data_IF_689310571251
#
_entry.id   IF_689310571251
#
_cell.length_a   1.000
_cell.length_b   1.000
_cell.length_c   1.000
_cell.angle_alpha   90.00
_cell.angle_beta   90.00
_cell.angle_gamma   90.00
#
_symmetry.space_group_name_H-M   'P 1'
#
loop_
_entity.id
_entity.type
_entity.pdbx_description
1 polymer ?
#
# COMPACT_ATOMS: atom_id res chain seq x y z
N UNK A 1 30.81 -22.10 -21.64
CA UNK A 1 29.16 -21.38 -21.58
C UNK A 1 28.63 -22.17 -21.47
N UNK A 2 27.85 -22.67 -20.52
CA UNK A 2 26.45 -23.45 -20.28
C UNK A 2 25.52 -22.33 -20.28
N UNK A 3 24.82 -22.72 -21.52
CA UNK A 3 23.28 -22.15 -21.40
C UNK A 3 22.61 -22.84 -20.46
N UNK A 4 21.98 -22.41 -19.74
CA UNK A 4 20.82 -23.35 -19.20
C UNK A 4 19.88 -23.01 -19.84
N UNK A 5 19.04 -23.37 -20.78
CA UNK A 5 18.03 -23.42 -20.74
C UNK A 5 17.09 -23.98 -20.04
N UNK A 6 16.15 -23.17 -19.15
CA UNK A 6 15.78 -23.21 -18.34
C UNK A 6 13.60 -23.48 -18.77
N UNK A 7 13.83 -24.43 -19.11
CA UNK A 7 11.78 -24.21 -19.34
C UNK A 7 11.24 -23.25 -18.58
N UNK A 8 10.38 -22.37 -19.55
CA UNK A 8 9.29 -21.23 -19.09
C UNK A 8 8.21 -21.89 -17.84
N UNK A 9 8.50 -21.30 -16.27
CA UNK A 9 7.82 -21.95 -15.61
C UNK A 9 6.21 -20.79 -15.78
N UNK A 10 5.17 -21.98 -16.19
CA UNK A 10 3.66 -21.29 -16.07
C UNK A 10 3.05 -21.51 -14.45
N UNK A 11 3.32 -20.85 -13.80
CA UNK A 11 2.43 -20.95 -12.70
C UNK A 11 0.76 -20.35 -12.31
N UNK A 12 -0.24 -21.69 -12.41
CA UNK A 12 -1.52 -21.47 -11.81
C UNK A 12 -1.20 -21.13 -10.74
N UNK A 13 -1.85 -20.18 -10.28
CA UNK A 13 -2.20 -19.24 -9.12
C UNK A 13 -3.92 -19.72 -8.76
N UNK A 14 -4.43 -20.61 -7.81
CA UNK A 14 -5.97 -20.99 -7.01
C UNK A 14 -5.94 -19.94 -5.98
N UNK A 15 -6.79 -19.33 -5.54
CA UNK A 15 -6.97 -18.00 -4.46
C UNK A 15 -7.81 -19.38 -3.85
N UNK A 16 -7.33 -19.94 -2.22
CA UNK A 16 -7.86 -20.41 -1.17
C UNK A 16 -9.30 -19.90 -0.98
N UNK A 17 -9.52 -19.10 -1.53
CA UNK A 17 -11.58 -18.52 -1.20
C UNK A 17 -12.25 -18.05 -2.46
N UNK A 18 -13.39 -18.47 -2.64
CA UNK A 18 -14.08 -17.88 -3.76
C UNK A 18 -13.91 -16.07 -3.89
N UNK A 19 -13.00 -15.85 -5.01
CA UNK A 19 -13.34 -14.76 -5.58
C UNK A 19 -13.91 -15.04 -6.58
N UNK A 20 -14.89 -13.33 -6.50
CA UNK A 20 -15.91 -13.30 -8.01
C UNK A 20 -14.85 -14.17 -9.09
N UNK A 21 -15.76 -14.88 -10.07
CA UNK A 21 -14.89 -15.94 -11.30
C UNK A 21 -14.49 -15.52 -12.24
N UNK A 22 -14.07 -13.46 -11.85
CA UNK A 22 -12.92 -12.81 -12.98
C UNK A 22 -11.72 -12.89 -12.48
N UNK A 23 -11.27 -13.40 -11.77
CA UNK A 23 -9.72 -13.71 -11.45
C UNK A 23 -9.35 -15.33 -11.18
N UNK A 24 -10.55 -16.40 -11.88
CA UNK A 24 -9.70 -17.49 -11.98
C UNK A 24 -8.86 -17.31 -13.26
N UNK A 25 -7.27 -17.85 -13.10
CA UNK A 25 -6.66 -18.07 -13.73
C UNK A 25 -5.47 -17.02 -14.00
N UNK A 26 -5.12 -16.29 -13.42
CA UNK A 26 -4.10 -15.57 -13.30
C UNK A 26 -2.96 -16.41 -12.89
N UNK A 27 -2.16 -15.65 -14.28
CA UNK A 27 -0.63 -16.66 -14.74
C UNK A 27 0.38 -15.78 -13.68
N UNK A 28 1.26 -16.28 -13.30
CA UNK A 28 2.83 -15.71 -13.43
C UNK A 28 3.96 -16.31 -14.23
N UNK A 29 4.23 -15.75 -15.15
CA UNK A 29 5.15 -16.19 -16.10
C UNK A 29 6.68 -16.20 -15.23
N UNK A 30 7.35 -16.56 -15.73
CA UNK A 30 8.96 -16.07 -15.92
C UNK A 30 9.39 -15.28 -17.07
N UNK A 31 9.86 -14.00 -17.03
CA UNK A 31 10.46 -13.45 -18.02
C UNK A 31 11.56 -13.46 -18.94
N UNK A 32 11.89 -14.31 -20.24
CA UNK A 32 13.19 -14.28 -20.57
C UNK A 32 13.48 -13.06 -21.20
N UNK A 33 12.98 -12.49 -21.39
CA UNK A 33 13.13 -11.35 -22.11
C UNK A 33 13.68 -9.72 -21.42
N UNK A 34 12.76 -9.87 -20.41
CA UNK A 34 13.54 -9.18 -18.85
C UNK A 34 14.86 -9.46 -18.79
N UNK A 35 15.63 -10.89 -18.38
CA UNK A 35 16.68 -11.59 -18.28
C UNK A 35 17.37 -11.00 -19.17
N UNK A 36 17.52 -10.99 -20.21
CA UNK A 36 18.24 -10.55 -21.30
C UNK A 36 18.99 -8.76 -21.16
N UNK A 37 17.52 -8.07 -21.04
CA UNK A 37 18.00 -6.95 -21.05
C UNK A 37 18.58 -6.38 -19.78
N UNK A 38 17.94 -6.69 -18.59
CA UNK A 38 19.07 -6.83 -17.49
C UNK A 38 20.37 -7.25 -17.50
N UNK A 39 20.69 -8.63 -17.78
CA UNK A 39 22.11 -9.00 -17.74
C UNK A 39 22.97 -8.09 -18.88
N UNK A 40 22.64 -7.96 -20.03
CA UNK A 40 22.97 -6.78 -20.73
C UNK A 40 23.77 -5.81 -19.92
N UNK A 41 22.77 -4.90 -19.44
CA UNK A 41 23.15 -3.79 -18.61
C UNK A 41 23.64 -4.17 -16.78
N UNK A 42 23.64 -4.92 -16.78
CA UNK A 42 24.27 -5.67 -15.25
C UNK A 42 25.48 -6.50 -15.19
N UNK A 43 26.19 -6.70 -16.92
CA UNK A 43 27.82 -6.60 -17.15
C UNK A 43 28.83 -6.35 -17.11
N UNK A 44 28.09 -5.19 -17.03
CA UNK A 44 29.40 -3.75 -16.61
C UNK A 44 29.41 -3.32 -15.27
N UNK A 45 28.48 -3.75 -14.37
CA UNK A 45 28.66 -4.01 -12.96
C UNK A 45 29.56 -5.53 -12.29
N UNK A 46 29.93 -4.87 -11.02
CA UNK A 46 30.49 -5.83 -10.43
C UNK A 46 29.69 -6.72 -9.41
N UNK A 47 28.37 -6.83 -10.32
CA UNK A 47 26.84 -7.28 -10.13
C UNK A 47 26.80 -9.35 -10.51
N UNK A 48 28.13 -9.25 -11.27
CA UNK A 48 27.92 -10.90 -11.89
C UNK A 48 28.50 -12.30 -11.12
N UNK A 49 28.70 -11.67 -9.82
CA UNK A 49 29.36 -12.91 -9.01
C UNK A 49 27.51 -13.04 -7.65
N UNK A 50 26.83 -12.41 -8.13
CA UNK A 50 25.17 -12.12 -7.29
C UNK A 50 24.92 -13.77 -7.78
N UNK A 51 24.02 -14.60 -6.64
CA UNK A 51 23.05 -15.59 -7.00
C UNK A 51 22.18 -15.47 -8.36
N UNK A 52 21.83 -16.56 -9.21
CA UNK A 52 20.70 -16.02 -9.94
C UNK A 52 19.87 -15.07 -9.78
N UNK A 53 19.60 -14.69 -10.84
CA UNK A 53 18.08 -13.81 -11.03
C UNK A 53 17.38 -14.01 -11.58
N UNK A 54 16.35 -14.62 -10.73
CA UNK A 54 15.04 -14.98 -11.49
C UNK A 54 14.14 -13.59 -11.97
N UNK A 55 13.41 -14.08 -13.09
CA UNK A 55 12.59 -12.79 -13.23
C UNK A 55 11.08 -13.19 -13.77
N UNK A 56 9.99 -12.46 -12.80
CA UNK A 56 8.43 -13.27 -12.84
C UNK A 56 7.64 -11.90 -13.20
N UNK A 57 7.14 -11.88 -14.46
CA UNK A 57 5.92 -11.34 -14.88
C UNK A 57 4.53 -11.13 -14.09
N UNK A 58 3.86 -10.47 -13.68
CA UNK A 58 2.31 -11.17 -13.30
C UNK A 58 1.43 -10.44 -14.31
N UNK A 59 1.10 -11.58 -15.23
CA UNK A 59 -0.09 -11.80 -16.18
C UNK A 59 -1.61 -10.90 -15.56
N UNK A 60 -2.28 -9.93 -16.07
CA UNK A 60 -3.65 -9.75 -15.90
C UNK A 60 -3.81 -8.66 -15.87
N UNK A 61 -5.15 -7.67 -15.72
CA UNK A 61 -5.25 -6.34 -15.06
C UNK A 61 -5.19 -5.69 -14.28
N UNK A 62 -5.36 -4.82 -13.91
CA UNK A 62 -4.97 -3.64 -12.58
C UNK A 62 -6.29 -4.83 -11.50
N UNK A 63 -7.16 -4.52 -12.25
CA UNK A 63 -8.11 -4.78 -11.76
C UNK A 63 -8.09 -6.42 -11.21
N UNK A 64 -7.75 -7.35 -11.95
CA UNK A 64 -7.72 -9.09 -11.40
C UNK A 64 -6.16 -8.98 -10.14
N UNK A 65 -5.28 -8.34 -10.07
CA UNK A 65 -4.26 -8.21 -9.39
C UNK A 65 -4.17 -7.53 -7.94
N UNK A 66 -5.94 -7.00 -7.80
CA UNK A 66 -6.71 -6.11 -6.79
C UNK A 66 -7.42 -6.91 -6.51
N UNK A 67 -7.66 -8.25 -6.18
CA UNK A 67 -8.23 -8.94 -5.46
C UNK A 67 -8.68 -8.85 -3.61
N UNK A 68 -9.26 -9.38 -2.89
CA UNK A 68 -9.24 -9.19 -1.18
C UNK A 68 -9.49 -7.93 -1.54
N UNK A 69 -8.46 -7.26 -0.24
CA UNK A 69 -8.41 -5.88 0.22
C UNK A 69 -7.40 -5.14 -0.48
N UNK A 70 -6.22 -6.03 -1.37
CA UNK A 70 -5.29 -5.55 -2.54
C UNK A 70 -6.04 -4.21 -2.73
N UNK A 71 -7.25 -4.02 -3.08
CA UNK A 71 -7.87 -3.13 -3.99
C UNK A 71 -8.52 -1.69 -3.12
N UNK A 72 -8.20 -2.04 -1.64
CA UNK A 72 -8.80 -0.81 -0.81
C UNK A 72 -7.87 0.77 -0.60
N UNK A 73 -6.78 0.85 -1.33
CA UNK A 73 -6.11 2.02 -1.74
C UNK A 73 -5.38 2.04 -2.54
N UNK A 74 -5.50 3.04 -3.56
CA UNK A 74 -4.28 3.15 -4.71
C UNK A 74 -2.69 4.02 -4.31
N UNK A 75 -1.80 2.67 -4.06
CA UNK A 75 -0.88 2.82 -3.70
C UNK A 75 0.01 2.89 -4.76
N UNK A 76 1.06 3.70 -4.98
CA UNK A 76 1.93 3.70 -6.48
C UNK A 76 3.21 2.82 -6.01
N UNK A 77 3.35 2.67 -6.68
CA UNK A 77 4.80 1.03 -6.77
C UNK A 77 3.91 -0.04 -6.35
N UNK A 78 3.22 -0.36 -5.79
CA UNK A 78 2.48 -1.45 -5.10
C UNK A 78 3.37 -2.61 -6.09
N UNK A 79 3.35 -3.46 -5.13
CA UNK A 79 4.54 -4.67 -5.42
C UNK A 79 3.19 -5.61 -5.75
N UNK A 80 3.36 -6.65 -7.12
CA UNK A 80 2.08 -7.36 -7.50
C UNK A 80 1.60 -8.83 -6.95
N UNK A 81 0.59 -8.83 -6.49
CA UNK A 81 -0.01 -9.84 -5.20
C UNK A 81 0.21 -11.06 -5.64
N UNK A 82 0.05 -11.05 -6.97
CA UNK A 82 0.35 -12.64 -7.73
C UNK A 82 1.58 -12.79 -7.23
N UNK A 83 2.75 -12.10 -7.85
CA UNK A 83 4.09 -12.45 -7.73
C UNK A 83 4.48 -12.62 -5.81
N UNK A 84 4.03 -12.20 -5.08
CA UNK A 84 4.41 -12.10 -3.51
C UNK A 84 3.54 -13.47 -3.13
N UNK A 85 2.46 -13.56 -3.65
CA UNK A 85 2.01 -15.24 -3.44
C UNK A 85 1.93 -16.11 -3.96
N UNK A 86 3.15 -16.07 -5.12
CA UNK A 86 4.07 -17.09 -5.73
C UNK A 86 4.81 -17.46 -4.88
N UNK A 87 5.86 -16.25 -4.53
CA UNK A 87 7.57 -16.79 -3.85
C UNK A 87 6.45 -17.03 -2.71
N UNK A 88 5.80 -16.31 -1.87
CA UNK A 88 5.49 -17.38 -0.27
C UNK A 88 5.16 -18.81 -0.63
N UNK A 89 3.93 -19.23 -1.76
CA UNK A 89 3.95 -20.31 -1.53
C UNK A 89 5.23 -21.36 -2.31
N UNK A 90 6.39 -21.03 -3.01
CA UNK A 90 7.03 -21.48 -3.54
C UNK A 90 8.31 -22.17 -2.29
N UNK A 91 8.47 -21.01 -1.37
CA UNK A 91 9.79 -21.29 -0.07
C UNK A 91 9.11 -21.34 1.13
N UNK A 92 7.78 -21.11 1.09
CA UNK A 92 7.28 -21.33 2.68
C UNK A 92 5.84 -22.17 2.81
N UNK A 93 5.78 -23.20 3.87
CA UNK A 93 4.83 -23.76 4.15
C UNK A 93 4.25 -23.28 5.29
N UNK A 94 2.76 -23.52 5.47
CA UNK A 94 1.38 -22.94 6.57
C UNK A 94 2.47 -22.99 7.64
N UNK A 95 2.45 -21.98 8.79
CA UNK A 95 3.08 -21.69 9.65
C UNK A 95 4.38 -20.87 9.54
N UNK A 96 5.18 -21.26 8.41
CA UNK A 96 6.29 -20.35 8.43
C UNK A 96 6.24 -18.82 8.51
N UNK A 97 7.35 -18.38 9.16
CA UNK A 97 7.13 -17.37 9.06
C UNK A 97 7.86 -16.09 8.26
N UNK A 98 7.07 -15.41 7.58
CA UNK A 98 7.66 -13.70 6.89
C UNK A 98 8.02 -12.76 6.84
N UNK A 99 8.95 -12.24 6.23
CA UNK A 99 9.29 -10.95 6.63
C UNK A 99 9.25 -9.94 5.57
N UNK A 100 8.48 -8.69 5.53
CA UNK A 100 8.18 -7.49 4.64
C UNK A 100 9.07 -6.28 5.76
N UNK A 101 10.80 -6.13 5.52
CA UNK A 101 10.65 -4.65 6.05
C UNK A 101 10.65 -3.68 5.40
N UNK A 102 9.77 -3.31 4.30
CA UNK A 102 9.66 -2.37 3.46
C UNK A 102 7.95 -2.56 2.82
N UNK A 103 7.23 -2.99 3.83
CA UNK A 103 5.73 -3.68 3.16
C UNK A 103 5.03 -2.26 2.08
N UNK A 104 5.13 -1.11 2.80
CA UNK A 104 4.44 -0.13 1.57
C UNK A 104 2.93 -0.49 1.57
N UNK A 105 1.94 -0.97 0.60
CA UNK A 105 1.16 -1.14 0.67
C UNK A 105 0.71 -2.48 1.07
N UNK A 106 1.11 -3.56 2.16
CA UNK A 106 1.06 -4.48 2.71
C UNK A 106 0.79 -5.38 1.92
N UNK A 107 0.99 -5.65 0.73
CA UNK A 107 0.71 -6.80 -0.17
C UNK A 107 1.49 -7.90 0.88
N UNK A 108 2.63 -8.30 0.80
CA UNK A 108 3.12 -9.58 1.88
C UNK A 108 2.61 -9.71 2.76
N UNK A 109 1.98 -8.93 3.82
CA UNK A 109 1.34 -9.69 4.69
C UNK A 109 0.14 -10.15 4.69
N UNK A 110 -0.65 -9.17 3.69
CA UNK A 110 -2.00 -9.68 3.17
C UNK A 110 -1.78 -11.06 2.38
N UNK A 111 -0.90 -11.29 1.18
CA UNK A 111 -0.87 -13.07 1.12
C UNK A 111 -0.36 -13.72 1.77
N UNK A 112 0.46 -13.34 2.73
CA UNK A 112 1.11 -14.35 4.09
C UNK A 112 -0.39 -14.60 4.72
N UNK A 113 -1.48 -13.76 5.08
CA UNK A 113 -2.81 -13.92 6.30
C UNK A 113 -3.55 -14.93 5.09
N UNK A 114 -3.44 -14.84 3.87
CA UNK A 114 -4.24 -15.53 2.69
C UNK A 114 -3.83 -16.85 3.04
N UNK A 115 -2.36 -17.05 3.03
CA UNK A 115 -1.67 -18.31 2.61
C UNK A 115 -1.54 -19.61 4.49
N UNK A 116 -2.06 -18.81 5.22
CA UNK A 116 -1.83 -19.01 6.62
C UNK A 116 -0.15 -19.17 6.82
N UNK A 117 0.17 -17.80 6.49
CA UNK A 117 1.69 -17.94 7.22
C UNK A 117 1.78 -16.64 8.01
N UNK A 118 2.57 -16.95 9.22
CA UNK A 118 2.82 -15.58 10.12
C UNK A 118 4.06 -14.10 9.34
N UNK A 119 3.69 -13.09 9.49
CA UNK A 119 4.66 -12.28 9.16
C UNK A 119 5.09 -11.20 9.84
N UNK A 120 5.92 -10.47 9.87
CA UNK A 120 6.79 -9.75 10.31
C UNK A 120 6.71 -8.91 9.03
N UNK A 121 5.74 -7.70 9.19
CA UNK A 121 5.61 -6.45 8.11
C UNK A 121 5.72 -4.99 8.57
N UNK A 122 7.38 -4.37 8.23
CA UNK A 122 7.61 -2.97 8.69
C UNK A 122 7.80 -2.07 7.30
N UNK A 123 7.06 -0.81 8.17
CA UNK A 123 7.00 0.72 7.03
C UNK A 123 7.73 1.21 7.98
N UNK A 124 8.21 2.73 7.55
CA UNK A 124 8.29 3.76 8.39
C UNK A 124 7.25 4.56 8.51
N UNK A 125 6.57 4.69 7.03
CA UNK A 125 5.50 5.30 6.44
C UNK A 125 4.15 5.22 7.65
N UNK A 126 3.40 5.89 8.64
CA UNK A 126 2.22 5.27 9.29
C UNK A 126 1.38 5.50 8.49
N UNK A 127 0.72 5.69 7.27
CA UNK A 127 -0.11 5.20 6.78
C UNK A 127 -0.23 3.97 5.63
N UNK A 128 1.25 3.61 5.48
CA UNK A 128 1.72 2.26 4.99
C UNK A 128 1.27 0.77 6.21
N UNK A 129 1.83 2.10 7.40
CA UNK A 129 1.30 0.41 8.49
C UNK A 129 -0.13 0.71 8.79
N UNK A 130 -0.94 1.68 8.83
CA UNK A 130 -2.47 1.99 9.09
C UNK A 130 -2.85 0.79 7.89
N UNK A 131 -2.84 1.12 7.08
CA UNK A 131 -3.48 0.63 5.51
C UNK A 131 -3.19 -1.14 5.32
N UNK A 132 -1.96 -1.75 5.90
CA UNK A 132 -1.35 -3.12 5.93
C UNK A 132 -2.22 -3.66 7.14
N UNK A 133 -2.46 -2.91 8.20
CA UNK A 133 -3.44 -3.44 9.05
C UNK A 133 -4.87 -3.59 9.52
N UNK A 134 -5.32 -2.68 8.60
CA UNK A 134 -6.74 -2.22 7.80
C UNK A 134 -6.75 -3.98 6.73
N UNK A 135 -6.04 -3.87 5.80
CA UNK A 135 -6.08 -4.81 4.81
C UNK A 135 -6.37 -6.40 5.21
N UNK A 136 -5.55 -6.80 6.59
CA UNK A 136 -5.70 -7.93 6.94
C UNK A 136 -6.47 -8.32 8.13
N UNK A 137 -7.22 -6.93 8.57
CA UNK A 137 -8.16 -7.31 9.91
C UNK A 137 -9.46 -7.59 9.10
N UNK A 138 -10.21 -8.61 9.32
CA UNK A 138 -11.60 -9.10 8.88
C UNK A 138 -12.04 -8.65 9.80
N UNK A 139 -13.26 -7.34 9.39
CA UNK A 139 -14.28 -6.87 10.00
C UNK A 139 -16.08 -7.58 10.00
N UNK A 140 -16.93 -7.29 10.65
CA UNK A 140 -18.00 -7.70 10.32
C UNK A 140 -19.19 -6.74 9.71
N UNK A 141 -19.39 -7.09 8.65
CA UNK A 141 -20.06 -6.82 7.75
C UNK A 141 -21.56 -5.66 8.02
N UNK A 142 -22.29 -6.33 9.25
CA UNK A 142 -23.59 -5.52 9.86
C UNK A 142 -22.86 -4.41 10.75
N UNK A 143 -22.05 -4.78 10.86
CA UNK A 143 -21.00 -3.29 12.23
C UNK A 143 -20.84 -2.48 11.03
N UNK A 144 -20.55 -2.35 9.74
CA UNK A 144 -19.53 -1.71 9.38
C UNK A 144 -20.88 -0.99 8.37
N UNK A 145 -22.03 -1.32 8.13
CA UNK A 145 -22.77 -0.89 7.66
C UNK A 145 -23.86 -0.25 8.71
N UNK A 146 -23.52 -0.53 9.74
CA UNK A 146 -24.51 0.38 11.07
C UNK A 146 -23.43 1.83 11.09
N UNK A 147 -21.98 1.59 11.35
CA UNK A 147 -21.30 2.75 11.31
C UNK A 147 -21.49 3.64 9.93
N UNK A 148 -21.72 3.04 8.98
CA UNK A 148 -21.94 4.03 7.24
C UNK A 148 -22.57 4.55 7.31
N UNK A 149 -23.69 4.04 8.18
CA UNK A 149 -25.28 4.66 8.16
C UNK A 149 -25.62 5.89 9.21
N UNK A 150 -24.52 5.59 10.51
CA UNK A 150 -24.16 6.49 11.54
C UNK A 150 -23.64 7.82 10.88
N UNK A 151 -22.79 7.57 9.81
CA UNK A 151 -22.12 8.57 9.65
C UNK A 151 -22.45 9.42 8.34
N UNK A 152 -23.44 8.59 7.47
CA UNK A 152 -24.51 9.40 6.78
C UNK A 152 -24.96 10.01 7.30
N UNK A 153 -25.70 9.71 8.42
CA UNK A 153 -26.78 10.57 9.11
C UNK A 153 -26.35 11.51 9.96
N UNK A 154 -25.25 11.49 10.35
CA UNK A 154 -24.30 12.80 11.01
C UNK A 154 -23.51 14.00 10.50
N UNK A 155 -23.22 13.45 9.59
CA UNK A 155 -22.14 14.36 8.14
C UNK A 155 -23.02 15.60 8.38
N UNK A 156 -22.04 16.32 8.78
CA UNK A 156 -22.25 17.99 8.21
C UNK A 156 -20.50 18.24 8.16
N UNK A 157 -20.59 19.33 7.01
CA UNK A 157 -19.66 19.76 6.48
C UNK A 157 -19.22 20.74 8.17
N UNK A 158 -17.59 21.07 8.51
CA UNK A 158 -17.42 21.48 10.08
C UNK A 158 -16.33 22.37 9.38
N UNK A 159 -16.49 24.17 9.95
CA UNK A 159 -15.55 25.33 9.58
C UNK A 159 -14.20 24.72 10.64
N UNK A 160 -13.20 25.77 10.52
CA UNK A 160 -11.96 25.24 11.55
C UNK A 160 -12.06 25.67 12.79
N UNK A 161 -13.05 26.40 12.88
CA UNK A 161 -13.76 27.31 14.38
C UNK A 161 -14.51 25.81 15.36
N UNK A 162 -15.40 24.93 14.21
CA UNK A 162 -15.99 24.50 15.21
C UNK A 162 -15.16 22.68 15.40
N UNK A 163 -14.48 22.97 14.51
CA UNK A 163 -13.27 21.66 14.97
C UNK A 163 -12.07 21.74 14.17
N UNK A 164 -11.05 22.24 15.27
CA UNK A 164 -9.68 22.70 15.01
C UNK A 164 -8.82 21.15 14.31
N UNK A 165 -9.58 21.05 13.07
CA UNK A 165 -8.23 20.30 12.22
C UNK A 165 -8.18 20.54 11.03
N UNK A 166 -6.66 21.08 10.63
CA UNK A 166 -6.04 21.41 9.11
C UNK A 166 -5.16 20.58 9.21
N UNK A 167 -4.84 20.41 7.61
CA UNK A 167 -3.87 19.27 7.14
C UNK A 167 -2.54 19.80 7.55
N UNK A 168 -1.77 18.72 8.40
CA UNK A 168 -0.52 18.91 8.84
C UNK A 168 0.69 18.89 7.91
N UNK A 169 1.52 19.90 8.20
CA UNK A 169 2.68 20.42 6.79
C UNK A 169 2.87 20.60 5.52
N UNK A 170 1.65 20.54 5.74
CA UNK A 170 1.12 21.27 4.08
C UNK A 170 1.02 22.73 3.75
N UNK A 171 1.54 23.09 3.82
CA UNK A 171 2.33 24.83 3.53
C UNK A 171 0.83 25.61 3.35
N UNK A 172 0.50 25.67 1.91
CA UNK A 172 -1.00 26.16 1.71
C UNK A 172 -2.24 25.23 1.23
N UNK A 173 -2.89 24.76 2.16
CA UNK A 173 -4.09 23.98 2.10
C UNK A 173 -4.92 24.52 1.38
N UNK A 174 -5.18 25.95 0.48
CA UNK A 174 -6.21 26.42 -0.29
C UNK A 174 -6.04 26.04 -1.86
N UNK A 175 -4.46 25.88 -1.88
CA UNK A 175 -4.03 25.71 -3.28
C UNK A 175 -4.81 24.07 -3.83
N UNK A 176 -4.48 23.41 -2.77
CA UNK A 176 -4.86 22.09 -3.14
C UNK A 176 -6.44 21.08 -2.19
N UNK A 177 -7.25 22.46 -1.51
CA UNK A 177 -8.42 22.27 -1.77
C UNK A 177 -9.36 23.45 -1.78
N UNK A 178 -10.43 23.33 -2.01
CA UNK A 178 -11.19 24.23 -1.82
C UNK A 178 -11.78 24.16 -0.40
N UNK A 179 -12.33 25.51 0.23
CA UNK A 179 -12.73 25.45 1.64
C UNK A 179 -13.79 24.70 1.78
N UNK A 180 -15.26 24.54 0.86
CA UNK A 180 -16.04 23.83 1.10
C UNK A 180 -15.32 22.45 1.23
N UNK A 181 -14.52 21.83 0.29
CA UNK A 181 -13.68 20.48 0.34
C UNK A 181 -13.20 20.49 1.74
N UNK A 182 -12.30 21.25 2.36
CA UNK A 182 -11.64 21.17 3.78
C UNK A 182 -12.73 20.90 4.86
N UNK A 183 -13.73 21.77 4.88
CA UNK A 183 -14.80 21.40 6.06
C UNK A 183 -15.86 20.17 5.57
N UNK A 184 -15.79 19.59 4.57
CA UNK A 184 -16.25 18.16 4.47
C UNK A 184 -15.37 17.36 4.81
N UNK A 185 -14.30 17.24 4.28
CA UNK A 185 -12.94 16.32 4.95
C UNK A 185 -13.23 16.90 7.01
N UNK A 186 -13.39 17.72 7.36
CA UNK A 186 -12.96 18.04 8.87
C UNK A 186 -14.44 16.83 9.00
N UNK A 187 -15.79 17.16 8.98
CA UNK A 187 -17.08 16.67 8.91
C UNK A 187 -16.85 15.03 9.33
N UNK A 188 -16.30 14.81 8.25
CA UNK A 188 -16.08 12.89 8.19
C UNK A 188 -15.16 12.75 9.16
N UNK A 189 -13.83 13.44 9.03
CA UNK A 189 -12.73 12.98 10.24
C UNK A 189 -13.24 13.03 12.28
N UNK A 190 -14.32 14.23 12.07
CA UNK A 190 -14.86 14.28 13.31
C UNK A 190 -15.87 13.22 13.69
N UNK A 191 -16.69 12.64 12.81
CA UNK A 191 -17.38 11.71 12.94
C UNK A 191 -16.52 10.19 12.59
N UNK A 192 -15.64 10.15 11.97
CA UNK A 192 -14.90 9.12 12.01
C UNK A 192 -14.08 8.78 13.49
N UNK A 193 -13.69 9.78 14.34
CA UNK A 193 -13.23 10.00 15.28
C UNK A 193 -13.69 9.45 16.73
N UNK A 194 -15.44 9.51 16.37
CA UNK A 194 -16.08 9.18 17.58
C UNK A 194 -16.47 7.67 17.53
N UNK A 195 -16.06 6.77 16.08
CA UNK A 195 -16.02 5.34 16.36
C UNK A 195 -15.20 4.53 17.47
N UNK A 196 -16.14 3.92 18.50
CA UNK A 196 -15.58 3.35 19.69
C UNK A 196 -14.52 1.82 19.52
N UNK A 197 -15.15 1.34 18.48
CA UNK A 197 -14.22 0.46 17.99
C UNK A 197 -12.63 0.71 17.25
N UNK A 198 -11.54 0.30 17.77
CA UNK A 198 -10.36 0.91 16.74
C UNK A 198 -10.16 0.68 15.61
N UNK A 199 -10.46 -0.64 15.21
CA UNK A 199 -10.58 -1.55 14.15
C UNK A 199 -11.30 -1.05 12.69
N UNK A 200 -12.87 -0.75 13.10
CA UNK A 200 -13.66 -0.06 12.52
C UNK A 200 -13.40 1.41 11.96
N UNK A 201 -12.99 2.18 13.13
CA UNK A 201 -12.44 3.89 12.84
C UNK A 201 -11.37 3.73 12.06
N UNK A 202 -9.88 2.57 12.06
CA UNK A 202 -8.86 2.67 11.19
C UNK A 202 -9.59 1.80 9.46
N UNK A 203 -10.60 1.22 9.65
CA UNK A 203 -11.34 1.01 8.19
C UNK A 203 -11.46 2.28 7.44
N UNK A 204 -12.35 2.72 8.15
CA UNK A 204 -13.09 4.37 7.93
C UNK A 204 -12.02 5.41 7.61
N UNK A 205 -10.94 5.34 8.18
CA UNK A 205 -10.03 6.46 8.07
C UNK A 205 -9.54 5.77 7.01
N UNK A 206 -9.22 4.73 6.39
CA UNK A 206 -8.93 3.98 4.91
C UNK A 206 -9.21 5.04 4.28
N UNK A 207 -10.32 4.61 3.80
CA UNK A 207 -11.68 4.90 3.07
C UNK A 207 -11.76 6.19 2.95
N UNK A 208 -11.33 7.14 3.80
CA UNK A 208 -11.21 8.82 3.93
C UNK A 208 -9.97 8.47 2.96
N UNK A 209 -8.74 8.40 3.71
CA UNK A 209 -7.62 8.62 3.05
C UNK A 209 -7.34 8.28 1.37
N UNK A 210 -8.33 7.44 1.03
CA UNK A 210 -8.53 6.71 -0.24
C UNK A 210 -9.11 7.79 -0.87
N UNK A 211 -9.99 8.61 -0.88
CA UNK A 211 -10.91 9.90 -1.37
C UNK A 211 -10.00 11.10 -1.50
N UNK A 212 -8.99 11.23 -0.84
CA UNK A 212 -8.61 12.71 0.11
C UNK A 212 -8.02 13.35 -2.14
N UNK A 213 -7.39 12.54 -2.57
CA UNK A 213 -6.63 12.79 -3.51
C UNK A 213 -8.02 13.16 -4.72
N UNK A 214 -8.84 12.56 -4.67
CA UNK A 214 -9.89 12.39 -5.75
C UNK A 214 -10.87 13.46 -5.35
N UNK A 215 -10.78 14.34 -4.32
CA UNK A 215 -11.56 15.54 -3.99
C UNK A 215 -11.12 16.47 -4.02
N UNK A 216 -9.73 16.35 -3.54
CA UNK A 216 -8.61 17.51 -4.36
C UNK A 216 -8.74 18.25 -4.99
N UNK A 217 -7.56 19.62 -5.38
CA UNK A 217 -7.44 19.62 -6.63
C UNK A 217 -6.22 19.57 -7.11
N UNK A 218 -5.85 18.36 -6.98
CA UNK A 218 -4.92 17.38 -6.99
C UNK A 218 -4.97 16.46 -8.05
N UNK A 219 -3.99 16.12 -9.41
CA UNK A 219 -3.64 15.13 -9.67
C UNK A 219 -2.26 14.88 -9.72
N UNK A 220 -1.95 13.04 -10.10
CA UNK A 220 -0.95 12.66 -9.99
C UNK A 220 -0.60 11.72 -11.47
N UNK A 221 0.54 12.55 -11.47
CA UNK A 221 1.30 11.76 -13.18
C UNK A 221 2.74 11.24 -12.41
N UNK A 222 3.07 10.46 -12.42
CA UNK A 222 4.42 9.76 -13.00
C UNK A 222 4.85 9.81 -11.10
N UNK A 223 4.23 9.61 -10.82
CA UNK A 223 3.99 9.83 -8.99
C UNK A 223 4.30 11.21 -8.31
N UNK A 224 4.16 12.20 -9.17
CA UNK A 224 4.00 13.31 -8.64
C UNK A 224 2.69 14.29 -8.48
N UNK A 225 2.09 15.30 -7.95
CA UNK A 225 1.60 16.08 -7.55
C UNK A 225 1.20 17.16 -8.61
N UNK A 226 0.19 17.60 -9.10
CA UNK A 226 0.35 18.39 -10.07
C UNK A 226 -1.23 19.02 -9.77
N UNK A 227 -1.79 20.27 -9.87
CA UNK A 227 -2.30 21.04 -9.38
C UNK A 227 -3.63 20.58 -11.14
N UNK A 228 -4.72 20.39 -10.76
CA UNK A 228 -5.91 20.53 -11.73
C UNK A 228 -7.39 20.85 -11.17
N UNK A 229 -7.13 22.08 -11.29
CA UNK A 229 -8.44 23.16 -10.72
C UNK A 229 -9.90 22.69 -11.23
N UNK A 230 -9.67 21.85 -12.01
CA UNK A 230 -11.06 21.14 -11.73
C UNK A 230 -11.84 19.99 -11.51
N UNK A 231 -10.64 19.22 -10.67
CA UNK A 231 -10.83 18.23 -10.40
C UNK A 231 -11.43 18.07 -9.05
N UNK A 232 -11.57 19.24 -8.24
CA UNK A 232 -11.39 19.88 -6.58
C UNK A 232 -13.41 19.10 -6.69
N UNK A 233 -14.08 18.23 -5.38
CA UNK A 233 -15.08 18.31 -5.18
C UNK A 233 -15.40 18.94 -3.88
N UNK A 234 -16.59 20.39 -3.69
CA UNK A 234 -17.45 20.12 -2.84
C UNK A 234 -17.88 19.76 -1.60
N UNK A 235 -18.21 18.59 -1.84
CA UNK A 235 -18.76 17.44 -0.46
C UNK A 235 -18.39 16.40 -0.99
N UNK A 236 -17.89 16.28 -0.33
CA UNK A 236 -16.99 14.14 -0.12
C UNK A 236 -17.76 13.43 0.49
N UNK A 237 -18.56 13.41 1.02
CA UNK A 237 -19.55 12.04 1.23
C UNK A 237 -20.31 11.32 0.70
N UNK A 238 -20.72 11.54 -0.77
CA UNK A 238 -21.45 10.63 -1.83
C UNK A 238 -20.22 9.68 -2.26
N UNK A 239 -18.63 10.32 -2.49
CA UNK A 239 -17.32 9.94 -3.05
C UNK A 239 -16.94 8.77 -1.85
N UNK A 240 -17.24 9.34 -0.50
CA UNK A 240 -16.60 8.40 0.57
C UNK A 240 -17.59 7.41 0.52
N UNK A 241 -19.51 7.96 0.58
CA UNK A 241 -19.64 6.40 0.73
C UNK A 241 -19.64 5.07 0.02
N UNK A 242 -19.93 5.88 -1.42
CA UNK A 242 -19.44 4.92 -2.52
C UNK A 242 -17.85 3.86 -2.54
N UNK A 243 -16.77 4.57 -1.86
CA UNK A 243 -15.17 3.55 -1.69
C UNK A 243 -15.98 3.08 -0.46
N UNK A 244 -16.59 3.44 0.65
CA UNK A 244 -16.95 2.53 2.31
C UNK A 244 -17.31 1.75 1.73
N UNK A 245 -18.78 1.60 0.98
CA UNK A 245 -19.85 0.36 0.67
C UNK A 245 -18.64 -0.20 0.04
N UNK A 246 -17.63 0.11 -1.28
CA UNK A 246 -16.86 -1.29 -1.87
C UNK A 246 -15.43 -1.70 -0.97
N UNK A 247 -15.18 -0.88 0.34
CA UNK A 247 -14.63 -1.60 1.25
C UNK A 247 -14.60 -2.23 1.67
N UNK A 248 -16.53 -2.22 2.66
CA UNK A 248 -16.99 -3.32 3.40
C UNK A 248 -17.26 -4.43 2.88
N UNK A 249 -17.57 -4.56 1.13
CA UNK A 249 -17.49 -5.79 0.51
C UNK A 249 -16.75 -6.95 0.44
N UNK A 250 -15.18 -5.70 0.34
CA UNK A 250 -13.83 -6.61 -0.10
C UNK A 250 -13.76 -7.43 1.89
N UNK A 251 -13.92 -6.13 2.53
CA UNK A 251 -12.73 -6.77 4.49
C UNK A 251 -13.93 -7.56 4.97
N UNK A 252 -15.29 -7.85 4.92
CA UNK A 252 -16.24 -8.73 5.18
C UNK A 252 -15.99 -10.01 4.51
N UNK A 253 -15.34 -9.80 3.76
CA UNK A 253 -15.02 -11.37 2.80
C UNK A 253 -13.64 -12.31 3.22
N UNK A 254 -12.86 -11.31 4.03
CA UNK A 254 -11.31 -11.70 4.27
C UNK A 254 -12.17 -13.14 5.16
N UNK A 255 -11.27 -14.21 5.21
CA UNK A 255 -11.13 -15.42 6.11
C UNK A 255 -10.51 -15.00 7.29
N UNK A 256 -11.36 -15.65 8.24
CA UNK A 256 -11.02 -15.93 9.78
C UNK A 256 -9.68 -16.63 9.72
N UNK A 257 -8.40 -15.77 9.60
CA UNK A 257 -6.99 -16.08 9.99
C UNK A 257 -6.64 -16.17 11.68
N UNK A 258 -5.63 -17.09 11.74
CA UNK A 258 -4.97 -17.52 13.45
C UNK A 258 -3.91 -17.23 13.00
N UNK A 259 -3.04 -16.31 12.09
CA UNK A 259 -2.02 -16.35 12.20
C UNK A 259 -1.68 -15.03 12.79
N UNK A 260 -0.19 -15.19 13.38
CA UNK A 260 0.66 -13.95 13.98
C UNK A 260 0.73 -12.81 13.08
N UNK A 261 0.69 -11.58 13.23
CA UNK A 261 1.14 -10.64 12.25
C UNK A 261 1.37 -9.30 12.90
N UNK A 262 2.45 -9.20 13.07
CA UNK A 262 3.90 -8.34 13.70
C UNK A 262 3.56 -6.99 12.53
N UNK A 263 2.71 -5.82 12.32
CA UNK A 263 2.58 -5.01 11.82
C UNK A 263 2.98 -3.69 12.69
N UNK A 264 4.00 -3.24 11.93
CA UNK A 264 4.53 -1.59 13.30
C UNK A 264 5.54 -0.99 12.22
N UNK A 265 5.48 0.32 12.88
CA UNK A 265 6.42 1.03 12.67
C UNK A 265 7.89 1.10 12.76
N UNK A 266 8.31 1.09 11.36
CA UNK A 266 10.22 0.22 11.64
C UNK A 266 10.83 0.92 10.51
N UNK A 267 11.92 1.59 10.98
CA UNK A 267 13.11 1.90 9.79
C UNK A 267 14.08 0.75 9.48
N UNK A 268 13.89 0.89 8.31
CA UNK A 268 15.10 -0.59 7.57
C UNK A 268 16.25 -0.15 8.32
N UNK A 269 16.76 1.20 8.31
CA UNK A 269 17.90 0.97 8.33
C UNK A 269 18.44 1.08 9.75
N UNK A 270 17.76 0.92 10.49
CA UNK A 270 17.70 0.26 12.16
C UNK A 270 17.78 -0.77 12.27
N UNK A 271 18.62 -1.35 13.10
CA UNK A 271 18.63 -2.84 13.55
C UNK A 271 17.36 -3.46 14.15
N UNK A 272 16.53 -4.41 13.17
CA UNK A 272 15.66 -5.43 13.34
C UNK A 272 16.10 -6.56 14.42
N UNK A 273 15.84 -6.79 15.55
CA UNK A 273 15.34 -8.14 16.35
C UNK A 273 15.83 -8.95 15.60
N UNK A 274 16.14 -9.93 16.14
CA UNK A 274 16.91 -11.55 15.70
C UNK A 274 15.25 -12.41 15.33
N UNK A 275 15.00 -11.79 14.40
CA UNK A 275 13.49 -12.50 13.74
C UNK A 275 13.97 -13.80 13.03
N UNK A 276 13.43 -15.21 13.50
CA UNK A 276 14.03 -16.53 12.96
C UNK A 276 12.47 -16.00 12.00
N UNK A 277 12.70 -16.19 10.35
CA UNK A 277 12.19 -15.94 9.36
C UNK A 277 12.50 -17.06 8.15
N UNK A 278 11.57 -17.94 7.43
CA UNK A 278 11.78 -18.57 6.26
C UNK A 278 12.17 -17.87 5.28
N UNK A 279 10.99 -16.85 5.18
CA UNK A 279 11.30 -15.66 3.79
C UNK A 279 11.57 -14.63 3.88
N UNK A 280 12.55 -13.48 3.68
CA UNK A 280 12.20 -12.10 3.21
C UNK A 280 11.98 -11.74 1.96
N UNK A 281 10.81 -11.07 1.97
CA UNK A 281 10.58 -10.47 0.81
C UNK A 281 11.02 -9.11 0.68
N UNK A 282 11.93 -8.29 0.10
CA UNK A 282 12.47 -7.23 -0.10
C UNK A 282 11.78 -6.44 -1.43
N UNK A 283 10.68 -5.37 -1.43
CA UNK A 283 10.71 -4.57 -2.45
C UNK A 283 11.23 -3.26 -2.17
N UNK A 284 11.95 -2.63 -2.12
CA UNK A 284 12.56 -1.27 -1.89
C UNK A 284 12.45 -0.30 -2.69
N UNK A 285 11.99 0.95 -2.60
CA UNK A 285 11.65 1.85 -3.31
C UNK A 285 12.72 2.04 -4.61
N UNK A 286 12.03 1.93 -5.71
CA UNK A 286 12.70 2.21 -6.73
C UNK A 286 13.61 3.03 -7.10
N UNK A 287 14.53 3.12 -7.73
CA UNK A 287 15.74 4.32 -7.24
C UNK A 287 15.61 5.60 -8.33
N UNK A 288 15.37 6.36 -7.80
CA UNK A 288 15.25 7.95 -8.28
C UNK A 288 13.55 7.86 -9.22
N UNK A 289 13.11 7.25 -8.58
CA UNK A 289 11.25 7.14 -9.46
C UNK A 289 10.28 7.47 -8.75
N UNK A 290 9.85 7.29 -7.12
CA UNK A 290 8.90 7.73 -6.55
C UNK A 290 9.75 8.04 -5.05
N UNK A 291 8.89 9.39 -4.51
CA UNK A 291 9.18 10.05 -3.65
C UNK A 291 7.69 9.66 -2.60
N UNK A 292 7.81 8.38 -1.78
CA UNK A 292 6.09 8.04 -1.24
C UNK A 292 5.87 8.87 -0.45
N UNK A 293 6.81 9.83 0.41
CA UNK A 293 5.81 10.40 1.29
C UNK A 293 5.58 11.40 0.44
N UNK A 294 5.92 11.83 -0.42
CA UNK A 294 5.70 13.13 -1.46
C UNK A 294 4.50 12.63 -2.32
N UNK A 295 4.30 11.65 -2.44
CA UNK A 295 2.89 11.43 -3.37
C UNK A 295 1.89 10.82 -2.37
N UNK A 296 1.95 10.72 -1.10
CA UNK A 296 0.71 10.36 -0.15
C UNK A 296 1.25 11.92 0.83
N UNK A 297 1.31 13.02 0.36
CA UNK A 297 1.57 14.29 1.39
C UNK A 297 0.02 14.98 1.55
N UNK A 298 -0.68 14.52 0.88
CA UNK A 298 -2.03 15.08 1.03
C UNK A 298 -2.45 14.01 2.07
N UNK A 299 -2.56 13.09 2.12
CA UNK A 299 -3.17 12.04 2.39
C UNK A 299 -2.95 11.92 4.16
N UNK A 300 -1.67 12.07 4.25
CA UNK A 300 -0.36 12.23 5.56
C UNK A 300 -1.15 13.29 6.33
N UNK A 301 -1.17 14.58 5.63
CA UNK A 301 -1.52 15.46 5.77
C UNK A 301 -3.06 16.02 6.69
N UNK A 302 -3.44 14.53 6.41
CA UNK A 302 -5.14 14.69 7.10
C UNK A 302 -5.12 14.12 8.10
N UNK A 303 -4.47 12.69 8.10
CA UNK A 303 -4.11 11.75 9.17
C UNK A 303 -3.37 12.46 10.06
N UNK A 304 -2.93 14.00 10.16
CA UNK A 304 -1.94 13.91 10.75
C UNK A 304 -0.45 14.03 11.18
N UNK A 305 0.05 13.85 9.77
CA UNK A 305 1.36 13.46 9.91
C UNK A 305 2.13 14.80 9.03
N UNK A 306 3.34 14.85 9.51
CA UNK A 306 4.06 15.68 8.55
C UNK A 306 4.82 15.40 7.34
N UNK A 307 4.55 15.32 6.23
CA UNK A 307 5.19 14.52 4.82
C UNK A 307 6.64 14.77 5.18
N UNK A 308 7.19 16.14 5.62
CA UNK A 308 8.93 16.36 5.89
C UNK A 308 9.43 15.30 7.02
N UNK A 309 8.93 14.98 7.71
CA UNK A 309 9.35 14.20 8.93
C UNK A 309 9.06 12.68 8.34
N UNK A 310 8.16 12.36 7.66
CA UNK A 310 8.18 10.92 7.00
C UNK A 310 9.43 10.95 6.17
N UNK A 311 9.11 11.68 5.41
CA UNK A 311 10.95 11.80 4.60
C UNK A 311 12.19 11.40 5.26
N UNK A 312 12.01 12.09 6.36
CA UNK A 312 13.59 12.09 6.90
C UNK A 312 14.10 10.49 7.18
N UNK A 313 12.98 9.46 7.26
CA UNK A 313 13.58 8.31 7.66
C UNK A 313 13.67 7.22 6.02
N UNK A 314 12.47 8.11 4.72
CA UNK A 314 13.03 7.36 3.73
C UNK A 314 14.83 7.29 3.23
N UNK A 315 14.80 6.00 2.06
CA UNK A 315 16.20 5.60 1.86
C UNK A 315 16.46 6.74 0.84
N UNK A 316 17.75 7.50 0.69
CA UNK A 316 18.09 8.65 0.65
C UNK A 316 17.95 8.37 -1.25
N UNK A 317 17.32 10.29 -1.37
CA UNK A 317 17.21 9.71 -3.09
C UNK A 317 18.48 9.99 -3.68
N UNK A 318 18.53 9.37 -4.89
CA UNK A 318 19.76 9.69 -5.63
C UNK A 318 20.24 11.06 -5.60
N UNK A 319 19.72 12.54 -5.86
CA UNK A 319 20.33 13.29 -6.24
C UNK A 319 20.94 13.61 -5.13
N UNK A 320 21.16 13.06 -3.63
CA UNK A 320 21.42 13.88 -2.42
C UNK A 320 23.09 13.20 -2.29
N UNK A 321 22.95 12.46 -3.26
CA UNK A 321 24.50 11.44 -2.60
C UNK A 321 25.32 11.90 -3.79
N UNK A 322 26.97 11.91 -3.72
CA UNK A 322 27.61 12.18 -4.41
C UNK A 322 27.78 11.01 -5.35
N UNK A 323 28.18 11.51 -6.68
CA UNK A 323 28.10 10.33 -7.62
C UNK A 323 29.04 9.04 -7.36
N UNK A 324 30.02 8.91 -6.33
CA UNK A 324 30.64 7.90 -6.24
C UNK A 324 30.02 6.91 -4.83
N UNK A 325 29.15 7.92 -4.10
CA UNK A 325 28.49 6.83 -3.04
C UNK A 325 27.18 6.14 -2.93
N UNK A 326 26.86 6.95 -4.60
CA UNK A 326 25.10 6.25 -4.65
C UNK A 326 24.52 4.70 -4.69
N UNK A 327 25.76 3.96 -5.09
CA UNK A 327 25.78 2.40 -4.60
C UNK A 327 25.43 2.16 -2.95
N UNK A 328 26.52 2.90 -2.48
CA UNK A 328 26.79 2.52 -1.15
C UNK A 328 25.25 2.95 -0.28
N UNK A 329 25.15 4.51 -0.78
CA UNK A 329 23.57 4.38 0.02
C UNK A 329 22.42 3.64 -0.10
N UNK A 330 22.27 2.73 -1.43
CA UNK A 330 21.23 2.44 -1.44
C UNK A 330 20.90 0.77 -1.03
N UNK A 331 22.62 0.26 -1.10
CA UNK A 331 23.21 -1.28 -0.58
C UNK A 331 23.14 -0.77 1.05
#
# INVERSE_FOLDING_TARGET
RRVLFRSMKIFHYTYPYEVDNKNAGLEVRESEEFYEQEHEQLSNARLNDLAPVEAWTATGTNAQISYATHGLFRYFGKFPSTIAAHLINEYTQEGDVVMDPMAGSGTTVLECMLSKRDCHSFDINPLSVLLAKVKTTRLDKDALLTELDRIKEKYRPLSVEEFNRTPVGLRNPDHWFLCSTQSSIRGLIKIIEEIDDQDIRDFFTICLCSIIRSVSRATSQQGRLFLDEMSAKDDCLDVFVKKAVKGIERISQLPVSQVNLNIRKHNVSETIEDVNCKLVILHPPYFNSYKYSSVNSLELSWLGYDQADVRKGEVREFFKVGKAEKVEAYV
#
